data_IF_882246499527
#
_entry.id   IF_882246499527
#
_cell.length_a   1.000
_cell.length_b   1.000
_cell.length_c   1.000
_cell.angle_alpha   90.00
_cell.angle_beta   90.00
_cell.angle_gamma   90.00
#
_symmetry.space_group_name_H-M   'P 1'
#
loop_
_entity.id
_entity.type
_entity.pdbx_description
1 polymer ?
#
# COMPACT_ATOMS: atom_id res chain seq x y z
N UNK A 1 12.35 7.98 -5.25
CA UNK A 1 12.07 6.84 -4.95
C UNK A 1 10.86 7.05 -4.60
N UNK A 2 9.98 7.64 -4.04
CA UNK A 2 8.30 7.79 -4.69
C UNK A 2 8.05 7.80 -5.77
N UNK A 3 8.70 8.50 -6.79
CA UNK A 3 8.12 8.58 -8.71
C UNK A 3 7.90 6.83 -8.91
N UNK A 4 8.91 5.69 -8.69
CA UNK A 4 9.06 4.43 -8.62
C UNK A 4 8.05 3.91 -8.43
N UNK A 5 7.81 4.06 -7.44
CA UNK A 5 6.74 2.85 -6.38
C UNK A 5 4.88 3.56 -6.97
N UNK A 6 4.91 4.84 -6.96
CA UNK A 6 3.79 5.44 -7.82
C UNK A 6 3.00 5.12 -9.14
N UNK A 7 4.26 4.74 -10.09
CA UNK A 7 3.88 4.65 -11.28
C UNK A 7 4.15 2.71 -11.12
N UNK A 8 4.34 2.39 -10.17
CA UNK A 8 4.09 0.68 -10.26
C UNK A 8 3.00 0.19 -10.03
N UNK A 9 2.34 -1.02 -11.18
CA UNK A 9 0.97 -1.02 -11.04
C UNK A 9 0.11 -1.91 -10.03
N UNK A 10 1.10 -2.75 -9.41
CA UNK A 10 0.84 -3.03 -8.09
C UNK A 10 0.75 -2.53 -6.74
N UNK A 11 1.31 -1.09 -6.62
CA UNK A 11 1.04 -0.29 -5.31
C UNK A 11 0.47 1.13 -5.78
N UNK A 12 0.10 1.45 -4.60
CA UNK A 12 -0.92 3.07 -4.36
C UNK A 12 -1.13 3.47 -3.30
N UNK A 13 -0.46 5.05 -3.53
CA UNK A 13 -0.40 5.78 -2.54
C UNK A 13 -1.37 6.10 -1.42
N UNK A 14 -1.31 6.01 -0.18
CA UNK A 14 -2.17 6.12 0.84
C UNK A 14 -2.62 7.71 0.89
N UNK A 15 -3.97 7.84 1.02
CA UNK A 15 -4.05 9.63 2.09
C UNK A 15 -3.62 9.57 3.31
N UNK A 16 -3.72 11.01 3.29
CA UNK A 16 -2.88 11.77 4.63
C UNK A 16 -3.41 11.46 5.66
N UNK A 17 -4.85 11.20 5.73
CA UNK A 17 -5.72 10.68 6.80
C UNK A 17 -5.63 9.20 7.21
N UNK A 18 -5.64 8.34 5.74
CA UNK A 18 -5.08 7.04 6.48
C UNK A 18 -3.32 6.58 6.80
N UNK A 19 -2.55 7.74 6.44
CA UNK A 19 -1.31 7.71 6.88
C UNK A 19 -1.50 7.64 8.43
N UNK A 20 -1.97 9.13 8.86
CA UNK A 20 -2.20 9.53 10.29
C UNK A 20 -2.46 8.80 11.25
N UNK A 21 -3.88 8.03 10.86
CA UNK A 21 -4.43 6.97 11.36
C UNK A 21 -3.89 6.00 11.90
N UNK A 22 -2.75 5.75 11.23
CA UNK A 22 -2.15 4.21 11.15
C UNK A 22 -0.56 4.82 12.47
N UNK A 23 -0.11 3.77 13.23
CA UNK A 23 0.09 3.53 14.52
C UNK A 23 1.72 3.57 14.27
N UNK A 24 1.64 2.62 13.40
CA UNK A 24 3.30 2.21 12.71
C UNK A 24 4.04 3.28 12.41
N UNK A 25 3.54 4.31 11.67
CA UNK A 25 4.11 6.10 11.51
C UNK A 25 4.69 6.70 12.72
N UNK A 26 4.38 6.46 13.80
CA UNK A 26 5.09 7.20 15.19
C UNK A 26 6.35 6.31 14.92
N UNK A 27 6.40 5.05 14.73
CA UNK A 27 7.60 4.18 15.17
C UNK A 27 8.04 4.26 14.43
N UNK A 28 8.27 4.44 12.75
CA UNK A 28 9.49 4.14 11.63
C UNK A 28 10.14 5.69 11.90
N UNK A 29 9.49 6.74 12.75
CA UNK A 29 10.22 7.70 13.38
C UNK A 29 11.41 7.63 13.93
N UNK A 30 10.53 7.19 15.09
CA UNK A 30 11.26 7.14 16.52
C UNK A 30 12.52 5.83 16.97
N UNK A 31 12.14 4.69 16.20
CA UNK A 31 12.07 2.84 16.52
C UNK A 31 13.48 3.17 16.37
N UNK A 32 14.39 3.97 15.45
CA UNK A 32 15.78 3.44 14.98
C UNK A 32 16.70 4.89 15.64
N UNK A 33 18.17 4.65 15.54
CA UNK A 33 18.78 5.56 16.43
C UNK A 33 18.91 6.72 15.29
N UNK A 34 19.26 6.57 14.00
CA UNK A 34 18.88 7.62 12.85
C UNK A 34 17.69 8.37 12.85
N UNK A 35 16.59 7.53 13.11
CA UNK A 35 15.47 8.38 13.76
C UNK A 35 15.01 9.63 14.34
N UNK A 36 15.92 9.02 15.58
CA UNK A 36 16.21 9.54 16.64
C UNK A 36 17.10 10.78 16.64
N UNK A 37 18.31 11.04 15.91
CA UNK A 37 19.56 11.49 15.78
C UNK A 37 18.82 12.37 15.09
N UNK A 38 17.81 12.47 13.90
CA UNK A 38 17.20 13.30 12.96
C UNK A 38 16.14 14.53 13.83
N UNK A 39 15.65 13.48 14.49
CA UNK A 39 15.17 14.53 15.39
C UNK A 39 15.55 15.45 16.72
N UNK A 40 16.75 15.14 17.28
CA UNK A 40 17.18 15.73 17.43
C UNK A 40 18.02 16.75 17.40
N UNK A 41 18.43 17.06 16.02
CA UNK A 41 19.03 18.20 15.24
C UNK A 41 18.43 18.81 14.45
N UNK A 42 16.90 18.66 14.79
CA UNK A 42 15.66 19.25 13.80
C UNK A 42 16.08 19.35 12.69
N UNK A 43 16.40 17.93 12.07
CA UNK A 43 16.11 17.11 10.58
C UNK A 43 14.53 17.14 10.23
N UNK A 44 13.97 16.97 9.18
CA UNK A 44 12.68 16.57 8.77
C UNK A 44 12.55 15.00 8.07
N UNK A 45 11.87 14.78 8.57
CA UNK A 45 11.62 12.98 8.38
C UNK A 45 10.40 13.11 7.27
N UNK A 46 10.47 12.23 5.72
CA UNK A 46 9.74 12.64 4.85
C UNK A 46 9.21 10.93 5.06
N UNK A 47 7.36 10.51 5.06
CA UNK A 47 7.30 9.60 4.89
C UNK A 47 6.19 9.14 4.17
N UNK A 48 5.83 7.93 3.96
CA UNK A 48 5.57 7.66 2.58
C UNK A 48 4.94 6.04 2.83
N UNK A 49 3.45 6.01 2.71
CA UNK A 49 2.90 4.15 2.26
C UNK A 49 2.48 4.16 1.26
N UNK A 50 2.63 2.67 0.97
CA UNK A 50 2.18 2.38 -0.51
C UNK A 50 1.54 1.31 0.13
N UNK A 51 0.07 0.94 -0.58
CA UNK A 51 -0.52 -0.41 -0.32
C UNK A 51 -0.24 -1.20 -1.76
N UNK A 52 -0.10 -2.57 -1.11
CA UNK A 52 -0.28 -3.45 -2.48
C UNK A 52 -1.36 -3.76 -2.98
N UNK A 53 -1.76 -3.39 -4.33
CA UNK A 53 -3.35 -3.45 -4.82
C UNK A 53 -3.18 -4.73 -5.19
N UNK A 54 -4.36 -5.25 -4.42
CA UNK A 54 -5.46 -6.92 -4.76
C UNK A 54 -5.78 -6.70 -6.25
N UNK A 55 -4.85 -7.25 -7.23
CA UNK A 55 -5.37 -7.51 -8.70
C UNK A 55 -6.42 -8.59 -8.67
N UNK A 56 -7.69 -7.95 -9.02
CA UNK A 56 -9.07 -8.62 -8.48
C UNK A 56 -8.48 -9.45 -10.16
N UNK A 57 -8.58 -10.97 -9.64
CA UNK A 57 -8.68 -11.64 -11.16
C UNK A 57 -9.87 -11.59 -11.68
N UNK A 58 -9.73 -11.10 -13.15
CA UNK A 58 -9.89 -10.93 -13.94
C UNK A 58 -11.08 -12.02 -14.19
N UNK A 59 -12.24 -11.81 -14.06
CA UNK A 59 -13.20 -12.34 -14.79
C UNK A 59 -12.76 -14.23 -15.48
N UNK A 60 -13.00 -14.91 -14.31
CA UNK A 60 -13.61 -15.91 -14.47
C UNK A 60 -15.24 -16.19 -14.72
N UNK A 61 -15.34 -15.66 -16.01
CA UNK A 61 -16.68 -15.75 -16.68
C UNK A 61 -16.90 -17.66 -16.49
N UNK A 62 -17.86 -17.72 -15.75
CA UNK A 62 -18.61 -19.10 -15.33
C UNK A 62 -19.36 -19.23 -16.27
N UNK A 63 -19.19 -19.54 -17.59
CA UNK A 63 -19.78 -19.59 -18.72
C UNK A 63 -20.98 -20.62 -17.89
N UNK A 64 -21.98 -20.78 -17.98
CA UNK A 64 -23.09 -21.46 -17.54
C UNK A 64 -23.18 -22.73 -18.38
N UNK A 65 -22.15 -23.71 -18.35
CA UNK A 65 -22.03 -25.12 -18.47
C UNK A 65 -23.95 -25.54 -18.88
N UNK A 66 -24.56 -25.28 -20.22
CA UNK A 66 -25.68 -25.60 -20.26
C UNK A 66 -25.87 -27.23 -20.62
N UNK A 67 -26.01 -27.93 -19.16
CA UNK A 67 -26.00 -29.36 -19.43
C UNK A 67 -27.30 -29.25 -20.26
N UNK A 68 -28.09 -29.63 -21.57
CA UNK A 68 -29.14 -30.02 -22.37
C UNK A 68 -29.38 -31.87 -21.92
N UNK A 69 -29.99 -31.88 -21.02
CA UNK A 69 -30.56 -33.48 -20.77
C UNK A 69 -31.32 -33.57 -22.11
N UNK A 70 -30.79 -34.84 -22.60
CA UNK A 70 -31.98 -35.29 -23.89
C UNK A 70 -32.59 -36.22 -23.14
N UNK A 71 -34.02 -35.40 -23.42
CA UNK A 71 -35.03 -37.07 -23.39
C UNK A 71 -34.38 -38.33 -24.48
#
# INVERSE_FOLDING_TARGET
>A
MRSCLERHPMFEALTQEELDSDPVLELLCNATEEGQKVARNGGQTFRAKLQSKQIIRASIQLLPCGVKEKE
#
